data_IF_086590818978
#
_entry.id   IF_086590818978
#
_cell.length_a   1.000
_cell.length_b   1.000
_cell.length_c   1.000
_cell.angle_alpha   90.00
_cell.angle_beta   90.00
_cell.angle_gamma   90.00
#
_symmetry.space_group_name_H-M   'P 1'
#
loop_
_entity.id
_entity.type
_entity.pdbx_description
1 polymer ?
#
# COMPACT_ATOMS: atom_id res chain seq x y z
N UNK A 1 17.25 -14.65 -1.61
CA UNK A 1 15.59 -14.96 -0.80
C UNK A 1 14.58 -13.70 -2.10
N UNK A 2 13.96 -14.50 -2.86
CA UNK A 2 13.03 -13.33 -3.70
C UNK A 2 11.82 -13.21 -3.11
N UNK A 3 11.77 -11.67 -2.85
CA UNK A 3 10.04 -11.32 -2.84
C UNK A 3 9.38 -11.36 -3.61
N UNK A 4 8.64 -11.50 -3.62
CA UNK A 4 7.16 -11.76 -4.30
C UNK A 4 6.35 -9.91 -4.60
N UNK A 5 7.01 -9.43 -5.01
CA UNK A 5 6.02 -7.81 -5.05
C UNK A 5 4.65 -8.45 -6.00
N UNK A 6 3.82 -8.53 -5.23
CA UNK A 6 2.28 -8.76 -5.50
C UNK A 6 1.70 -7.11 -5.62
N UNK A 7 1.54 -7.00 -7.06
CA UNK A 7 1.48 -5.67 -8.01
C UNK A 7 -0.18 -5.44 -7.88
N UNK A 8 -0.77 -5.23 -6.21
CA UNK A 8 -2.11 -4.83 -6.25
C UNK A 8 -2.81 -3.84 -6.55
N UNK A 9 -2.55 -3.23 -7.61
CA UNK A 9 -3.31 -2.03 -7.80
C UNK A 9 -4.47 -1.69 -7.35
N UNK A 10 -4.54 -1.78 -5.88
CA UNK A 10 -5.72 -0.70 -5.51
C UNK A 10 -6.04 0.88 -5.83
N UNK A 11 -7.34 0.86 -6.59
CA UNK A 11 -7.21 2.17 -7.13
C UNK A 11 -7.94 2.72 -5.68
N UNK A 12 -7.80 4.45 -5.42
CA UNK A 12 -8.45 4.74 -4.43
C UNK A 12 -8.99 5.81 -4.71
N UNK A 13 -10.54 5.97 -4.77
CA UNK A 13 -11.80 6.49 -4.74
C UNK A 13 -11.47 7.84 -4.47
N UNK A 14 -11.39 8.92 -5.00
CA UNK A 14 -10.61 10.11 -4.87
C UNK A 14 -11.74 10.96 -3.79
N UNK A 15 -11.07 11.70 -2.65
CA UNK A 15 -11.61 12.59 -1.63
C UNK A 15 -10.66 12.79 -0.58
N UNK A 16 -9.67 13.58 -0.83
CA UNK A 16 -8.81 14.58 0.78
C UNK A 16 -8.51 13.15 1.47
N UNK A 17 -8.06 12.37 1.10
CA UNK A 17 -7.55 11.37 2.31
C UNK A 17 -6.15 11.01 2.12
N UNK A 18 -5.36 11.22 2.90
CA UNK A 18 -3.73 11.14 2.83
C UNK A 18 -3.13 9.91 1.98
N UNK A 19 -2.86 10.50 1.16
CA UNK A 19 -2.12 8.66 0.30
C UNK A 19 -1.96 7.66 0.99
N UNK A 20 -0.94 8.06 1.98
CA UNK A 20 -0.55 7.13 2.94
C UNK A 20 -2.66 6.21 3.54
N UNK A 21 -2.94 6.90 3.70
CA UNK A 21 -4.32 5.95 4.57
C UNK A 21 -5.10 5.64 3.18
N UNK A 22 -5.00 5.54 2.27
CA UNK A 22 -5.56 4.85 1.10
C UNK A 22 -4.50 3.55 1.21
N UNK A 23 -2.98 3.78 1.05
CA UNK A 23 -2.45 2.12 0.58
C UNK A 23 -2.53 1.52 2.13
N UNK A 24 -2.91 2.12 3.33
CA UNK A 24 -3.64 1.34 4.31
C UNK A 24 -4.36 -0.08 4.56
N UNK A 25 -5.24 0.83 4.29
CA UNK A 25 -6.26 0.47 3.94
C UNK A 25 -6.81 -0.82 3.08
N UNK A 26 -6.25 -0.25 1.83
CA UNK A 26 -5.72 -1.24 0.56
C UNK A 26 -5.11 -2.47 1.11
N UNK A 27 -3.89 -2.29 1.57
CA UNK A 27 -3.16 -3.27 2.15
C UNK A 27 -3.82 -4.50 3.53
N UNK A 28 -4.48 -3.85 4.13
CA UNK A 28 -5.68 -4.55 5.23
C UNK A 28 -6.28 -5.21 4.16
N UNK A 29 -7.17 -4.58 3.09
CA UNK A 29 -8.54 -5.18 3.15
C UNK A 29 -7.62 -6.17 1.92
N UNK A 30 -6.47 -6.31 1.11
CA UNK A 30 -5.95 -7.36 0.14
C UNK A 30 -5.73 -8.33 0.74
N UNK A 31 -4.96 -8.38 2.25
CA UNK A 31 -3.89 -9.08 2.49
C UNK A 31 -5.23 -10.04 3.49
N UNK A 32 -5.97 -9.21 3.69
CA UNK A 32 -7.70 -10.47 4.89
C UNK A 32 -7.66 -10.85 3.47
N UNK A 33 -8.22 -10.65 2.16
CA UNK A 33 -8.89 -11.18 1.87
C UNK A 33 -8.28 -12.11 0.55
N UNK A 34 -7.37 -12.05 0.16
CA UNK A 34 -6.49 -12.94 -1.00
C UNK A 34 -5.86 -13.87 0.19
N UNK A 35 -4.97 -13.09 1.10
CA UNK A 35 -3.97 -13.88 1.67
C UNK A 35 -4.81 -14.72 2.73
N UNK A 36 -5.73 -14.72 3.02
CA UNK A 36 -7.11 -14.74 4.22
C UNK A 36 -5.92 -14.89 5.49
N UNK A 37 -5.46 -13.92 5.84
CA UNK A 37 -4.31 -13.27 6.77
C UNK A 37 -5.25 -12.09 7.36
N UNK A 38 -5.87 -12.56 8.55
CA UNK A 38 -6.96 -11.02 8.87
C UNK A 38 -5.71 -10.17 10.00
N UNK A 39 -5.42 -8.56 9.42
CA UNK A 39 -4.93 -8.04 9.21
C UNK A 39 -5.51 -6.55 10.51
N UNK A 40 -5.06 -6.61 11.58
CA UNK A 40 -5.56 -5.84 12.83
C UNK A 40 -4.98 -4.53 12.72
N UNK A 41 -3.32 -3.94 12.33
CA UNK A 41 -3.14 -2.99 12.21
C UNK A 41 -2.09 -2.46 11.00
N UNK A 42 -1.94 -1.15 10.45
CA UNK A 42 -0.80 -1.35 9.51
C UNK A 42 -0.42 0.41 9.97
N UNK A 43 0.79 0.23 10.09
CA UNK A 43 1.43 1.36 10.39
C UNK A 43 2.83 2.12 9.51
N UNK A 44 2.74 3.02 8.93
CA UNK A 44 3.66 3.15 7.74
C UNK A 44 5.08 4.52 8.40
N UNK A 45 6.27 4.49 7.33
CA UNK A 45 6.97 5.58 7.31
C UNK A 45 7.78 5.64 6.22
N UNK A 46 7.62 7.18 5.38
CA UNK A 46 7.62 8.05 6.17
C UNK A 46 5.81 8.60 5.92
N UNK A 47 5.02 8.67 6.77
CA UNK A 47 3.83 9.39 6.48
C UNK A 47 3.80 10.92 5.06
N UNK A 48 2.96 9.97 3.71
CA UNK A 48 3.27 10.61 2.69
C UNK A 48 1.75 11.02 2.72
N UNK A 49 1.76 12.38 2.89
CA UNK A 49 -0.08 13.17 2.52
C UNK A 49 0.07 12.95 0.94
N UNK A 50 0.82 13.72 0.24
CA UNK A 50 0.69 13.75 -1.56
C UNK A 50 2.05 13.54 -1.81
N UNK A 51 1.69 12.82 -2.91
CA UNK A 51 2.77 12.50 -4.57
C UNK A 51 2.83 12.80 -4.99
N UNK A 52 3.63 13.78 -5.70
CA UNK A 52 3.91 14.55 -7.00
C UNK A 52 3.90 14.21 -8.19
N UNK A 53 3.03 14.66 -8.87
CA UNK A 53 2.42 14.18 -10.51
C UNK A 53 3.36 13.31 -11.23
N UNK A 54 3.17 11.93 -11.46
CA UNK A 54 4.24 11.21 -12.07
C UNK A 54 5.60 10.24 -11.35
N UNK A 55 5.52 11.01 -10.23
CA UNK A 55 6.45 10.30 -8.99
C UNK A 55 6.11 9.17 -8.26
N UNK A 56 7.34 8.54 -7.62
CA UNK A 56 6.74 7.27 -6.80
C UNK A 56 7.38 7.54 -5.71
N UNK A 57 6.24 7.43 -4.19
CA UNK A 57 6.89 7.62 -3.26
C UNK A 57 7.47 6.23 -2.75
N UNK A 58 8.18 5.89 -1.68
CA UNK A 58 9.02 4.51 -1.27
C UNK A 58 8.27 4.66 0.27
N UNK A 59 7.83 3.83 1.17
CA UNK A 59 7.52 3.46 1.91
C UNK A 59 7.69 2.22 2.48
N UNK A 60 8.37 2.31 3.93
CA UNK A 60 7.94 1.16 4.85
C UNK A 60 6.79 0.83 5.35
N UNK A 61 6.18 -0.17 5.62
CA UNK A 61 4.84 -0.67 6.05
C UNK A 61 5.54 -1.59 7.67
N UNK A 62 4.81 -1.36 8.49
CA UNK A 62 4.28 -2.76 9.46
C UNK A 62 3.28 -2.57 9.69
N UNK A 63 2.76 -4.49 9.02
CA UNK A 63 1.67 -5.11 9.26
C UNK A 63 1.90 -5.78 10.72
N UNK A 64 0.46 -5.87 10.88
CA UNK A 64 0.17 -6.56 12.23
C UNK A 64 -1.21 -7.19 12.11
N UNK A 65 -0.66 -8.69 12.41
CA UNK A 65 -1.92 -8.63 11.98
C UNK A 65 -2.86 -9.77 13.79
N UNK A 66 -3.91 -10.59 13.32
CA UNK A 66 -4.53 -10.29 14.96
C UNK A 66 -4.17 -11.58 15.41
N UNK A 67 -3.24 -12.63 14.99
CA UNK A 67 -2.62 -13.52 15.42
C UNK A 67 -1.56 -12.98 16.44
N UNK A 68 -1.31 -11.70 16.33
CA UNK A 68 0.28 -11.11 17.04
C UNK A 68 1.59 -11.06 16.54
N UNK A 69 1.59 -11.58 15.04
CA UNK A 69 2.52 -11.72 14.64
C UNK A 69 2.55 -10.62 13.24
N UNK A 70 3.91 -10.05 12.77
CA UNK A 70 3.81 -8.69 12.53
C UNK A 70 5.08 -9.17 10.95
N UNK A 71 4.83 -8.23 9.60
CA UNK A 71 6.13 -8.49 9.49
C UNK A 71 5.80 -7.40 8.22
N UNK A 72 7.61 -6.77 8.50
CA UNK A 72 7.71 -5.08 7.64
C UNK A 72 8.01 -5.21 5.97
N UNK A 73 6.81 -4.52 5.41
CA UNK A 73 6.95 -4.48 3.44
C UNK A 73 7.36 -3.15 3.21
N UNK A 74 8.69 -3.49 2.41
CA UNK A 74 8.61 -2.12 1.64
C UNK A 74 7.13 -1.97 0.72
N UNK A 75 6.72 -0.84 0.45
CA UNK A 75 5.81 -0.33 -0.06
C UNK A 75 6.07 0.50 -1.55
N UNK A 76 5.31 0.77 -2.28
CA UNK A 76 5.38 1.93 -2.78
C UNK A 76 3.65 2.67 -2.93
N UNK A 77 3.91 4.42 -3.30
CA UNK A 77 2.47 4.81 -3.81
C UNK A 77 3.25 5.90 -5.14
N UNK A 78 2.67 5.33 -6.33
CA UNK A 78 3.02 6.04 -7.76
C UNK A 78 1.76 6.63 -7.97
N UNK A 79 1.78 7.73 -8.33
CA UNK A 79 0.83 8.97 -8.90
C UNK A 79 0.84 8.95 -10.55
N UNK A 80 -0.54 8.32 -11.14
CA UNK A 80 -0.58 7.71 -12.07
C UNK A 80 -1.03 9.29 -12.67
N UNK A 81 -0.74 10.31 -12.27
CA UNK A 81 -1.38 11.68 -13.08
C UNK A 81 0.24 12.10 -14.03
N UNK A 82 0.30 11.96 -14.95
CA UNK A 82 1.39 12.64 -15.73
C UNK A 82 1.33 13.55 -16.70
N UNK A 83 1.80 14.46 -17.24
CA UNK A 83 1.85 15.39 -18.49
C UNK A 83 0.63 15.07 -19.70
N UNK A 84 -0.61 15.19 -19.11
CA UNK A 84 -1.89 14.68 -20.34
C UNK A 84 -2.62 13.54 -19.58
N UNK A 85 -2.61 13.15 -18.91
CA UNK A 85 -3.36 12.09 -17.36
C UNK A 85 -3.82 12.68 -16.27
N UNK A 86 -4.94 13.07 -16.43
CA UNK A 86 -5.63 13.86 -14.88
C UNK A 86 -6.65 12.76 -14.65
N UNK A 87 -6.80 12.92 -12.71
CA UNK A 87 -7.84 12.15 -12.45
C UNK A 87 -7.57 10.71 -12.06
N UNK A 88 -6.37 9.97 -12.53
CA UNK A 88 -6.13 8.64 -12.37
C UNK A 88 -5.80 8.50 -11.13
N UNK A 89 -6.50 7.34 -10.30
CA UNK A 89 -5.97 7.18 -8.58
C UNK A 89 -4.75 6.63 -8.67
N UNK A 90 -4.54 6.79 -7.56
CA UNK A 90 -2.74 6.51 -7.39
C UNK A 90 -2.64 4.61 -7.52
N UNK A 91 -1.76 4.45 -7.69
CA UNK A 91 -1.24 2.98 -8.20
C UNK A 91 -0.45 2.83 -6.47
N UNK A 92 -0.28 1.34 -6.24
CA UNK A 92 0.12 0.34 -4.77
C UNK A 92 1.10 -0.13 -5.48
N UNK A 93 1.97 -0.80 -4.69
CA UNK A 93 2.28 -2.12 -4.64
C UNK A 93 3.23 -2.43 -3.32
N UNK A 94 3.41 -3.53 -3.04
CA UNK A 94 3.83 -4.37 -1.43
C UNK A 94 4.40 -5.36 -1.81
N UNK A 95 5.41 -5.79 -0.77
CA UNK A 95 5.99 -7.12 -0.18
C UNK A 95 5.00 -7.78 0.07
N UNK A 96 4.65 -8.97 -0.43
CA UNK A 96 4.38 -10.03 0.54
C UNK A 96 4.32 -10.44 1.46
N UNK A 97 2.98 -10.95 1.97
CA UNK A 97 4.05 -11.17 3.46
C UNK A 97 4.32 -12.63 3.82
N UNK A 98 5.39 -12.90 4.55
CA UNK A 98 6.27 -14.18 4.78
C UNK A 98 5.01 -15.45 4.54
N UNK A 99 5.30 -16.48 4.15
CA UNK A 99 5.04 -17.94 4.36
C UNK A 99 4.64 -18.32 5.32
N UNK A 100 3.41 -19.07 6.32
CA UNK A 100 3.25 -19.14 7.46
C UNK A 100 3.16 -20.46 7.79
#
# INVERSE_FOLDING_TARGET
>A
MAGAALACAATGCGGSTDAYVSLQNAMKSHITTADHRPVGSVSRTPHVHDTTRGATAHLSCLVVFTDGTSYTAAATIHNQNDGGRHNMPDSYSWDSPPPH
#
